data_IF_013575092541
#
_entry.id   IF_013575092541
#
_cell.length_a   1.000
_cell.length_b   1.000
_cell.length_c   1.000
_cell.angle_alpha   90.00
_cell.angle_beta   90.00
_cell.angle_gamma   90.00
#
_symmetry.space_group_name_H-M   'P 1'
#
loop_
_entity.id
_entity.type
_entity.pdbx_description
1 polymer ?
#
# COMPACT_ATOMS: atom_id res chain seq x y z
N UNK A 1 11.04 -15.46 -0.07
CA UNK A 1 10.06 -14.39 -0.23
C UNK A 1 8.70 -14.53 -0.07
N UNK A 2 8.09 -15.70 -0.41
CA UNK A 2 6.60 -15.69 0.94
C UNK A 2 6.51 -15.44 2.47
N UNK A 3 8.37 -16.20 3.04
CA UNK A 3 8.35 -15.57 3.92
C UNK A 3 8.32 -13.86 4.82
N UNK A 4 7.91 -13.41 3.62
CA UNK A 4 7.77 -11.77 4.01
C UNK A 4 5.93 -11.47 4.15
N UNK A 5 5.19 -12.55 3.54
CA UNK A 5 3.83 -12.30 4.05
C UNK A 5 3.44 -12.62 5.54
N UNK A 6 2.79 -11.89 6.26
CA UNK A 6 2.38 -12.07 7.59
C UNK A 6 0.40 -12.30 7.35
N UNK A 7 0.78 -13.46 7.41
CA UNK A 7 -1.09 -13.64 7.15
C UNK A 7 -1.58 -12.93 8.54
N UNK A 8 -2.50 -12.19 7.82
CA UNK A 8 -3.50 -11.59 8.84
C UNK A 8 -4.58 -11.80 8.36
N UNK A 9 -6.37 -11.97 9.03
CA UNK A 9 -7.33 -12.52 9.00
C UNK A 9 -8.43 -11.44 8.10
N UNK A 10 -8.74 -10.65 9.36
CA UNK A 10 -9.32 -9.49 8.46
C UNK A 10 -8.43 -8.67 7.41
N UNK A 11 -7.12 -8.19 7.41
CA UNK A 11 -6.18 -7.50 6.61
C UNK A 11 -5.59 -8.04 5.44
N UNK A 12 -6.10 -7.96 4.09
CA UNK A 12 -4.93 -8.63 2.97
C UNK A 12 -4.01 -7.84 2.77
N UNK A 13 -2.88 -8.55 2.25
CA UNK A 13 -2.18 -8.37 1.37
C UNK A 13 -0.87 -7.36 2.45
N UNK A 14 -1.39 -8.04 3.78
CA UNK A 14 0.05 -7.40 4.56
C UNK A 14 1.51 -8.07 4.79
N UNK A 15 2.61 -7.22 5.03
CA UNK A 15 3.71 -8.02 4.61
C UNK A 15 4.74 -6.61 4.62
N UNK A 16 6.12 -7.51 5.50
CA UNK A 16 7.05 -6.39 5.08
C UNK A 16 7.66 -6.56 4.10
N UNK A 17 7.76 -5.11 3.38
CA UNK A 17 8.12 -5.10 2.23
C UNK A 17 10.34 -4.59 2.43
N UNK A 18 10.78 -4.87 3.47
CA UNK A 18 12.25 -4.47 3.36
C UNK A 18 12.89 -5.87 2.72
N UNK A 19 14.20 -6.01 3.44
CA UNK A 19 15.04 -7.27 3.37
C UNK A 19 16.02 -7.13 1.74
N UNK A 20 15.61 -6.27 0.40
CA UNK A 20 15.85 -6.15 -0.45
C UNK A 20 17.59 -5.69 -0.38
N UNK A 21 18.35 -5.96 -1.52
CA UNK A 21 19.86 -5.83 -1.55
C UNK A 21 19.58 -3.90 -2.46
N UNK A 22 20.67 -3.52 -1.43
CA UNK A 22 20.89 -1.90 -2.04
C UNK A 22 22.00 -2.19 -2.79
N UNK A 23 21.99 -1.10 -4.41
CA UNK A 23 23.30 -0.71 -4.94
C UNK A 23 23.82 0.33 -4.15
N UNK A 24 23.83 1.06 -2.81
CA UNK A 24 24.52 1.91 -2.15
C UNK A 24 24.86 0.72 -1.05
N UNK A 25 24.76 -0.67 -1.24
CA UNK A 25 25.56 -0.97 0.15
C UNK A 25 24.60 -1.75 0.85
N UNK A 26 24.68 -2.80 1.52
CA UNK A 26 23.40 -3.49 2.56
C UNK A 26 21.93 -3.87 2.04
N UNK A 27 21.53 -3.86 3.23
CA UNK A 27 19.87 -4.14 2.92
C UNK A 27 18.67 -3.42 3.16
N UNK A 28 18.05 -3.33 3.02
CA UNK A 28 16.66 -2.71 3.00
C UNK A 28 16.59 -3.64 4.59
N UNK A 29 16.27 -2.71 5.62
CA UNK A 29 16.12 -3.19 7.17
C UNK A 29 15.00 -4.10 6.67
N UNK A 30 14.95 -4.96 7.54
CA UNK A 30 13.37 -5.65 7.48
C UNK A 30 12.82 -5.63 9.16
N UNK A 31 11.41 -5.60 9.11
CA UNK A 31 10.53 -5.12 10.57
C UNK A 31 10.70 -3.11 10.08
N UNK A 32 10.90 -2.47 9.14
CA UNK A 32 11.16 -1.23 9.25
C UNK A 32 9.86 -1.05 7.92
N UNK A 33 9.57 -1.75 7.31
CA UNK A 33 8.54 -0.92 6.02
C UNK A 33 7.56 -2.03 6.00
N UNK A 34 6.45 -2.20 6.36
CA UNK A 34 5.29 -2.40 6.20
C UNK A 34 3.99 -1.88 5.31
N UNK A 35 3.56 -3.15 4.13
CA UNK A 35 2.45 -2.47 3.46
C UNK A 35 1.01 -3.73 3.83
N UNK A 36 0.12 -2.87 3.40
CA UNK A 36 -1.20 -3.64 3.07
C UNK A 36 -2.45 -3.15 2.65
N UNK A 37 -3.52 -4.16 2.63
CA UNK A 37 -4.81 -3.06 2.09
C UNK A 37 -5.41 -2.63 3.53
N UNK A 38 -6.60 -2.41 3.54
CA UNK A 38 -6.91 -1.25 4.94
C UNK A 38 -8.11 -2.40 5.77
N UNK A 39 -8.04 -1.55 6.94
CA UNK A 39 -8.38 -2.23 8.52
C UNK A 39 -9.71 -2.44 8.80
N UNK A 40 -10.63 -2.25 8.30
CA UNK A 40 -12.26 -2.67 8.14
C UNK A 40 -12.71 -3.73 8.60
N UNK A 41 -12.15 -4.31 8.11
CA UNK A 41 -12.23 -6.03 8.41
C UNK A 41 -10.72 -6.86 9.77
N UNK A 42 -10.53 -5.90 10.17
CA UNK A 42 -9.04 -6.45 10.79
C UNK A 42 -9.78 -6.87 12.12
N UNK A 43 -9.48 -7.99 12.49
CA UNK A 43 -10.04 -9.05 13.72
C UNK A 43 -9.07 -8.41 14.87
N UNK A 44 -9.77 -9.28 16.48
CA UNK A 44 -8.79 -8.45 17.54
C UNK A 44 -7.56 -8.86 17.31
N UNK A 45 -6.97 -10.25 16.71
CA UNK A 45 -5.85 -10.54 17.00
C UNK A 45 -4.99 -9.70 15.70
N UNK A 46 -6.16 -9.64 14.75
CA UNK A 46 -5.04 -8.70 13.54
C UNK A 46 -4.16 -7.74 14.43
N UNK A 47 -5.54 -6.71 15.06
CA UNK A 47 -4.66 -5.70 16.04
C UNK A 47 -3.96 -5.46 16.67
N UNK A 48 -4.02 -6.42 17.28
CA UNK A 48 -3.29 -7.18 18.90
C UNK A 48 -1.69 -7.11 17.58
N UNK A 49 -1.57 -7.96 16.74
CA UNK A 49 -0.47 -8.52 15.73
C UNK A 49 0.23 -6.96 15.62
N UNK A 50 -0.65 -6.26 14.87
CA UNK A 50 0.02 -4.89 14.16
C UNK A 50 0.44 -4.05 15.29
N UNK A 51 -0.38 -4.27 16.37
CA UNK A 51 0.70 -3.14 17.23
C UNK A 51 1.81 -3.64 18.10
N UNK A 52 2.62 -4.82 17.61
CA UNK A 52 3.45 -5.37 18.33
C UNK A 52 5.23 -4.71 17.33
N UNK A 53 4.28 -4.73 16.06
CA UNK A 53 5.49 -4.15 15.16
C UNK A 53 5.74 -2.69 15.27
N UNK A 54 5.70 -2.09 16.33
CA UNK A 54 6.35 -0.98 16.63
C UNK A 54 6.05 0.26 15.25
N UNK A 55 4.89 0.24 14.49
CA UNK A 55 4.52 1.03 13.18
C UNK A 55 4.32 2.41 13.95
N UNK A 56 4.99 3.29 13.74
CA UNK A 56 4.56 4.75 14.09
C UNK A 56 4.06 5.31 12.90
N UNK A 57 4.49 5.51 11.74
CA UNK A 57 4.20 6.22 10.82
C UNK A 57 3.07 5.25 9.69
N UNK A 58 2.24 6.14 9.43
CA UNK A 58 1.17 5.21 8.04
C UNK A 58 1.11 6.20 7.15
N UNK A 59 0.81 6.13 6.04
CA UNK A 59 0.26 6.63 4.87
C UNK A 59 -0.87 6.00 4.21
N UNK A 60 -1.95 5.65 4.68
CA UNK A 60 -3.72 5.47 4.30
C UNK A 60 -3.82 6.55 2.70
N UNK A 61 -3.43 5.44 1.58
CA UNK A 61 -3.91 6.43 0.60
C UNK A 61 -5.11 6.42 0.05
N UNK A 62 -5.73 5.87 0.92
CA UNK A 62 -7.45 5.69 0.79
C UNK A 62 -8.09 6.68 -0.11
N UNK A 63 -9.35 6.93 -0.68
CA UNK A 63 -10.00 8.00 -1.22
C UNK A 63 -10.92 8.48 0.32
N UNK A 64 -11.51 10.15 0.48
CA UNK A 64 -12.65 9.49 1.36
C UNK A 64 -13.52 8.61 1.69
N UNK A 65 -14.21 8.51 -0.08
CA UNK A 65 -15.20 7.78 0.30
C UNK A 65 -14.97 6.09 0.39
N UNK A 66 -13.80 5.66 0.27
CA UNK A 66 -13.33 4.30 0.77
C UNK A 66 -13.28 4.63 2.06
N UNK A 67 -12.77 5.74 2.74
CA UNK A 67 -12.72 5.65 4.53
C UNK A 67 -13.62 5.73 4.74
N UNK A 68 -14.44 6.26 4.50
CA UNK A 68 -15.96 6.38 4.85
C UNK A 68 -16.99 5.46 4.93
N UNK A 69 -16.70 4.60 3.57
CA UNK A 69 -17.33 3.20 3.36
C UNK A 69 -16.87 1.80 4.35
N UNK A 70 -15.30 2.26 4.65
CA UNK A 70 -14.84 1.07 5.16
C UNK A 70 -13.89 2.04 6.47
N UNK A 71 -14.23 2.39 7.30
CA UNK A 71 -14.32 2.81 8.46
C UNK A 71 -12.35 2.00 9.13
N UNK A 72 -11.54 2.28 9.17
CA UNK A 72 -10.28 1.77 9.79
C UNK A 72 -10.45 1.72 11.23
N UNK A 73 -10.26 -0.11 11.85
CA UNK A 73 -10.16 -0.46 12.75
C UNK A 73 -8.98 0.07 13.73
N UNK A 74 -7.99 0.63 12.93
CA UNK A 74 -6.45 0.93 13.38
C UNK A 74 -6.23 1.91 12.23
N UNK A 75 -5.09 2.93 13.21
CA UNK A 75 -4.42 3.26 12.36
C UNK A 75 -2.82 3.66 13.53
N UNK A 76 -1.83 4.18 12.72
CA UNK A 76 -0.73 4.73 13.29
C UNK A 76 -0.39 5.86 14.03
N UNK A 77 0.31 6.24 15.18
CA UNK A 77 0.06 7.57 15.74
C UNK A 77 0.10 8.48 14.90
N UNK A 78 1.20 8.60 14.11
CA UNK A 78 1.57 9.66 12.86
C UNK A 78 0.81 8.78 11.27
N UNK A 79 -0.28 9.16 11.12
CA UNK A 79 -1.34 8.93 9.62
C UNK A 79 -1.32 10.04 9.00
N UNK A 80 -1.20 9.95 7.70
CA UNK A 80 -0.86 10.51 6.72
C UNK A 80 -1.81 10.32 5.66
N UNK A 81 -3.09 11.14 5.18
CA UNK A 81 -4.38 11.27 4.68
C UNK A 81 -4.56 12.19 3.68
N UNK A 82 -5.41 12.29 2.72
CA UNK A 82 -5.73 13.15 1.33
C UNK A 82 -7.66 13.38 1.71
N UNK A 83 -7.74 14.83 1.20
CA UNK A 83 -9.02 14.57 1.14
C UNK A 83 -9.60 14.68 -0.79
N UNK A 84 -8.66 15.07 -1.34
CA UNK A 84 -8.41 14.90 -2.24
C UNK A 84 -8.92 13.76 -3.60
N UNK A 85 -9.49 13.64 -4.59
CA UNK A 85 -9.90 12.39 -5.54
C UNK A 85 -11.23 11.43 -5.20
N UNK A 86 -11.67 12.58 -4.51
CA UNK A 86 -13.37 12.04 -3.67
C UNK A 86 -13.94 11.62 -5.52
N UNK A 87 -14.32 10.14 -5.60
CA UNK A 87 -15.17 9.91 -6.04
C UNK A 87 -16.89 10.02 -6.02
N UNK A 88 -17.62 11.13 -7.06
CA UNK A 88 -18.90 11.36 -6.08
C UNK A 88 -19.81 10.48 -7.23
N UNK A 89 -19.32 9.81 -7.52
CA UNK A 89 -20.03 8.78 -8.51
C UNK A 89 -20.43 7.41 -7.72
N UNK A 90 -21.39 7.00 -7.54
CA UNK A 90 -21.38 5.77 -7.18
C UNK A 90 -20.34 4.65 -7.75
N UNK A 91 -19.59 4.02 -7.03
CA UNK A 91 -18.08 3.13 -7.79
C UNK A 91 -18.76 2.21 -8.37
N UNK A 92 -19.70 1.50 -8.24
CA UNK A 92 -20.65 0.25 -9.03
C UNK A 92 -21.11 0.47 -10.56
N UNK A 93 -21.21 1.87 -10.62
CA UNK A 93 -21.51 2.35 -11.86
C UNK A 93 -19.92 3.16 -13.09
N UNK A 94 -19.01 3.54 -12.45
CA UNK A 94 -18.28 3.35 -13.29
C UNK A 94 -17.28 2.25 -13.46
N UNK A 95 -16.62 1.14 -12.95
CA UNK A 95 -16.18 0.06 -13.20
C UNK A 95 -16.76 -1.18 -13.58
N UNK A 96 -17.83 -1.41 -13.26
CA UNK A 96 -18.77 -2.40 -14.01
C UNK A 96 -19.44 -2.51 -15.16
N UNK A 97 -19.37 -0.49 -15.26
CA UNK A 97 -19.97 -0.60 -16.76
C UNK A 97 -18.57 0.01 -18.18
N UNK A 98 -17.64 -0.27 -17.61
CA UNK A 98 -17.20 -0.36 -18.53
C UNK A 98 -15.57 -0.81 -18.57
N UNK A 99 -15.43 -2.21 -17.56
CA UNK A 99 -14.32 -3.01 -17.46
C UNK A 99 -14.53 -4.26 -17.12
N UNK A 100 -15.94 -4.92 -17.10
CA UNK A 100 -16.48 -6.50 -16.81
C UNK A 100 -16.77 -6.85 -17.63
N UNK A 101 -16.39 -6.48 -19.48
CA UNK A 101 -16.89 -7.17 -21.13
C UNK A 101 -15.67 -7.35 -21.46
N UNK A 102 -14.27 -6.71 -21.30
CA UNK A 102 -12.93 -6.77 -21.60
C UNK A 102 -11.75 -6.23 -21.19
N UNK A 103 -10.93 -6.97 -21.09
CA UNK A 103 -9.61 -7.43 -20.59
C UNK A 103 -8.97 -6.30 -21.17
N UNK A 104 -8.83 -6.14 -22.47
CA UNK A 104 -8.04 -5.04 -23.34
C UNK A 104 -8.10 -3.85 -22.52
N UNK A 105 -9.55 -3.31 -22.40
CA UNK A 105 -10.08 -2.22 -21.56
C UNK A 105 -9.65 -2.13 -20.32
N UNK A 106 -9.93 -3.01 -19.67
CA UNK A 106 -9.37 -3.04 -18.58
C UNK A 106 -7.78 -2.80 -18.29
N UNK A 107 -7.08 -3.36 -19.13
CA UNK A 107 -5.43 -2.95 -19.56
C UNK A 107 -5.44 -1.57 -19.58
N UNK A 108 -5.83 -1.26 -20.61
CA UNK A 108 -5.68 0.14 -21.27
C UNK A 108 -6.15 1.13 -20.25
N UNK A 109 -7.08 1.76 -19.15
CA UNK A 109 -7.37 1.90 -18.00
C UNK A 109 -6.62 1.89 -17.16
N UNK A 110 -6.11 0.65 -16.56
CA UNK A 110 -4.81 1.00 -15.50
C UNK A 110 -3.83 1.47 -15.95
N UNK A 111 -3.48 1.24 -17.60
CA UNK A 111 -2.16 1.53 -17.62
C UNK A 111 -2.16 3.00 -17.62
N UNK A 112 -3.14 3.69 -17.82
CA UNK A 112 -3.44 4.81 -17.99
C UNK A 112 -3.38 6.07 -16.36
N UNK A 113 -4.11 4.89 -15.83
CA UNK A 113 -4.05 5.40 -14.34
C UNK A 113 -2.74 5.37 -13.54
N UNK A 114 -1.87 4.21 -14.33
CA UNK A 114 -0.46 4.26 -13.63
C UNK A 114 0.14 5.35 -13.79
N UNK A 115 0.17 5.86 -15.32
CA UNK A 115 0.69 6.63 -15.79
C UNK A 115 0.53 8.31 -15.19
N UNK A 116 -0.85 8.54 -14.92
CA UNK A 116 -1.19 9.70 -14.42
C UNK A 116 -1.36 9.75 -12.40
N UNK A 117 -1.43 8.64 -12.29
CA UNK A 117 -1.17 8.54 -10.38
C UNK A 117 -0.10 9.58 -9.54
N UNK A 118 1.44 8.88 -10.22
CA UNK A 118 2.17 9.87 -9.63
C UNK A 118 2.35 11.30 -9.75
N UNK A 119 1.63 11.94 -10.73
CA UNK A 119 1.57 13.07 -10.83
C UNK A 119 -0.23 13.79 -9.95
N UNK A 120 -0.96 13.35 -9.57
CA UNK A 120 -1.79 13.71 -8.86
C UNK A 120 -1.38 14.61 -8.18
N UNK A 121 -2.04 15.80 -7.54
CA UNK A 121 -1.14 16.54 -6.68
C UNK A 121 -1.37 15.81 -4.98
N UNK A 122 -2.64 15.64 -4.87
CA UNK A 122 -3.23 14.69 -3.00
C UNK A 122 -1.94 13.44 -3.53
N UNK A 123 -1.51 12.66 -4.20
CA UNK A 123 -0.12 11.53 -4.29
C UNK A 123 1.09 11.94 -3.92
N UNK A 124 1.38 13.32 -4.77
CA UNK A 124 2.56 14.51 -4.53
C UNK A 124 2.77 14.38 -3.00
N UNK A 125 1.64 15.46 -2.34
CA UNK A 125 1.73 15.47 -1.43
C UNK A 125 1.77 13.96 -0.33
N UNK A 126 1.04 13.34 -0.23
CA UNK A 126 1.29 12.25 0.33
C UNK A 126 2.79 11.12 0.14
N UNK A 127 3.19 11.49 -1.00
CA UNK A 127 4.20 10.89 -1.03
C UNK A 127 5.76 11.59 -0.67
N UNK A 128 5.93 13.28 -0.56
CA UNK A 128 6.49 13.78 -0.11
C UNK A 128 6.53 13.77 1.21
N UNK A 129 5.34 13.69 2.16
CA UNK A 129 5.25 13.97 3.55
C UNK A 129 5.86 12.25 3.77
N UNK A 130 5.29 11.09 3.17
CA UNK A 130 5.98 10.06 3.41
C UNK A 130 7.61 9.77 3.16
N UNK A 131 7.98 10.31 2.62
CA UNK A 131 9.54 10.43 2.49
C UNK A 131 9.99 11.53 3.62
N UNK A 132 9.52 12.43 4.31
CA UNK A 132 9.64 13.42 4.85
C UNK A 132 9.65 12.97 6.37
N UNK A 133 8.80 11.81 6.91
CA UNK A 133 8.46 11.93 7.96
C UNK A 133 9.12 9.96 8.23
N UNK A 134 9.44 9.22 6.88
CA UNK A 134 10.15 8.26 6.79
C UNK A 134 11.97 8.18 7.52
N UNK A 135 12.20 9.32 7.24
CA UNK A 135 13.42 9.84 7.16
C UNK A 135 13.72 10.25 9.19
N UNK A 136 12.76 10.85 9.73
CA UNK A 136 12.46 10.91 10.95
C UNK A 136 12.43 9.66 11.80
N UNK A 137 11.87 8.80 11.21
CA UNK A 137 11.83 7.04 12.24
C UNK A 137 12.89 7.37 13.32
N UNK A 138 12.80 6.77 14.46
CA UNK A 138 13.60 6.02 14.81
C UNK A 138 14.22 4.61 14.11
N UNK A 139 15.60 4.51 15.18
CA UNK A 139 15.85 3.25 14.66
C UNK A 139 15.13 1.93 14.87
N UNK A 140 14.19 2.04 16.18
CA UNK A 140 13.17 0.88 16.50
C UNK A 140 11.77 0.94 15.87
N UNK A 141 11.78 2.14 15.11
CA UNK A 141 10.13 2.34 14.92
C UNK A 141 10.07 1.72 12.93
N UNK A 142 8.61 1.85 12.88
CA UNK A 142 8.40 1.03 11.59
C UNK A 142 7.44 2.33 11.11
N UNK A 143 7.44 2.02 9.33
CA UNK A 143 6.39 2.65 8.64
C UNK A 143 5.58 2.02 8.25
N UNK A 144 3.81 2.03 7.93
CA UNK A 144 3.35 1.69 6.90
C UNK A 144 2.48 2.09 5.91
N UNK A 145 2.67 1.35 4.60
CA UNK A 145 1.95 2.07 4.10
C UNK A 145 0.25 0.99 2.97
N UNK A 146 -1.30 2.00 3.46
CA UNK A 146 -1.75 0.81 2.51
C UNK A 146 -2.51 1.73 1.68
N UNK A 147 -3.95 1.32 1.17
CA UNK A 147 -4.74 1.47 0.26
C UNK A 147 -5.98 0.65 0.53
N UNK A 148 -6.75 0.42 0.03
CA UNK A 148 -7.93 -0.54 -0.04
C UNK A 148 -7.32 -2.12 -0.30
N UNK A 149 -6.88 -2.32 -1.34
CA UNK A 149 -6.20 -3.86 -1.11
C UNK A 149 -4.45 -3.99 -1.36
N UNK A 150 -4.46 -2.64 -0.69
CA UNK A 150 -2.59 -2.59 -0.47
C UNK A 150 -1.70 -3.27 -2.22
N UNK A 151 -2.52 -2.92 -3.29
CA UNK A 151 -2.09 -3.05 -4.03
C UNK A 151 -1.71 -1.95 -5.09
N UNK A 152 -2.21 -1.40 -5.97
CA UNK A 152 -1.72 -0.64 -6.79
C UNK A 152 -1.17 1.17 -6.15
N UNK A 153 -2.27 1.19 -5.38
CA UNK A 153 -1.60 3.43 -4.68
C UNK A 153 -0.73 2.65 -3.74
N UNK A 154 -0.56 1.54 -2.97
CA UNK A 154 0.22 0.92 -2.23
C UNK A 154 1.70 0.84 -2.88
N UNK A 155 1.46 0.27 -4.27
CA UNK A 155 2.47 -0.61 -4.89
C UNK A 155 3.76 0.88 -5.18
N UNK A 156 2.98 1.54 -5.99
CA UNK A 156 3.10 2.95 -6.28
C UNK A 156 4.46 3.27 -5.33
N UNK A 157 3.83 3.77 -4.08
CA UNK A 157 5.13 4.17 -3.11
C UNK A 157 5.99 3.51 -2.57
N UNK A 158 5.67 2.37 -2.47
CA UNK A 158 6.21 0.89 -2.34
C UNK A 158 7.57 0.84 -2.73
N UNK A 159 7.40 0.63 -4.50
CA UNK A 159 8.54 1.08 -5.75
C UNK A 159 8.86 2.42 -5.65
N UNK A 160 8.92 2.87 -5.13
CA UNK A 160 9.04 4.46 -5.38
C UNK A 160 10.34 4.48 -4.10
N UNK A 161 9.77 4.18 -3.08
CA UNK A 161 10.80 3.60 -1.65
C UNK A 161 11.95 3.08 -1.87
N UNK A 162 11.64 2.21 -2.73
CA UNK A 162 12.16 1.12 -3.14
C UNK A 162 13.73 1.53 -4.16
N UNK A 163 13.27 2.47 -4.74
CA UNK A 163 13.83 2.72 -5.91
C UNK A 163 15.02 4.11 -5.33
N UNK A 164 14.20 4.83 -4.00
CA UNK A 164 15.35 5.77 -3.96
C UNK A 164 16.21 5.06 -2.70
N UNK A 165 15.77 3.54 -2.05
CA UNK A 165 17.07 2.97 -1.24
C UNK A 165 17.43 2.45 -1.94
N UNK A 166 17.32 2.65 -3.19
CA UNK A 166 18.94 1.68 -4.30
C UNK A 166 18.35 0.21 -4.74
N UNK A 167 17.26 -0.38 -4.59
CA UNK A 167 16.59 -1.70 -4.62
C UNK A 167 16.84 -1.76 -6.28
N UNK A 168 17.25 -3.10 -7.24
CA UNK A 168 16.73 -3.02 -8.09
C UNK A 168 15.48 -3.74 -8.89
N UNK A 169 15.50 -2.45 -10.27
CA UNK A 169 14.29 -2.79 -10.64
C UNK A 169 13.73 -3.87 -11.15
N UNK A 170 14.63 -5.38 -10.54
CA UNK A 170 14.00 -6.50 -10.80
C UNK A 170 13.38 -6.77 -9.33
N UNK A 171 13.82 -6.68 -8.25
CA UNK A 171 13.75 -6.86 -7.11
C UNK A 171 12.23 -6.03 -6.63
N UNK A 172 12.01 -4.37 -7.24
CA UNK A 172 10.90 -3.78 -7.28
C UNK A 172 9.97 -4.87 -7.86
N UNK A 173 9.72 -5.24 -9.01
CA UNK A 173 8.69 -5.51 -9.60
C UNK A 173 8.40 -7.01 -9.08
N UNK A 174 9.33 -7.51 -8.35
CA UNK A 174 9.46 -8.74 -7.73
C UNK A 174 8.03 -8.61 -6.47
N UNK A 175 8.78 -7.34 -5.40
CA UNK A 175 8.16 -7.36 -4.56
C UNK A 175 6.60 -6.54 -4.63
N UNK A 176 6.33 -6.01 -6.33
CA UNK A 176 5.26 -5.60 -6.43
C UNK A 176 4.19 -6.86 -6.56
N UNK A 177 4.58 -7.42 -7.77
CA UNK A 177 4.31 -8.94 -8.54
C UNK A 177 3.66 -9.97 -7.13
N UNK A 178 4.25 -9.81 -5.51
CA UNK A 178 3.47 -10.71 -4.87
C UNK A 178 2.39 -10.61 -4.39
N UNK A 179 1.81 -8.99 -4.68
CA UNK A 179 0.28 -8.82 -4.38
C UNK A 179 -0.12 -10.26 -4.86
N UNK A 180 0.20 -10.28 -6.36
CA UNK A 180 -0.49 -11.88 -6.97
C UNK A 180 -1.25 -12.96 -6.09
N UNK A 181 -0.26 -12.83 -5.11
CA UNK A 181 -0.14 -13.91 -3.95
C UNK A 181 -0.68 -14.02 -3.17
N UNK A 182 -0.52 -12.44 -2.85
CA UNK A 182 -0.82 -12.30 -1.30
C UNK A 182 -2.71 -11.78 -0.81
N UNK A 183 -3.21 -11.79 -1.97
CA UNK A 183 -4.77 -10.84 -1.85
C UNK A 183 -5.27 -11.77 -2.74
N UNK A 184 -4.70 -12.94 -2.57
CA UNK A 184 -5.96 -14.69 -2.79
C UNK A 184 -6.92 -14.05 -3.53
N UNK A 185 -7.47 -13.92 -4.89
CA UNK A 185 -8.64 -13.46 -5.40
C UNK A 185 -9.71 -14.37 -5.27
N UNK A 186 -9.20 -15.84 -5.28
CA UNK A 186 -10.06 -17.07 -5.51
C UNK A 186 -10.26 -17.94 -4.47
N UNK A 187 -9.32 -17.84 -3.16
CA UNK A 187 -9.63 -17.84 -1.99
C UNK A 187 -10.67 -17.91 -0.49
N UNK A 188 -11.63 -16.74 -1.72
CA UNK A 188 -13.20 -16.76 -0.54
C UNK A 188 -14.23 -17.33 -1.71
#
# INVERSE_FOLDING_TARGET
MKDRIIPLEGVRNFRDFGGYASRHGGRVRRGRLFRSGHYAEATHDDLKHVRRLGIQLQADLRRPDEREKQPGRWSAPLTLTHDGGREHEAPHTQFLTRVEADAKKAEAWMVDYYRAAPFKKHHQELFSGWFTHLAELADDEAGLVNCAAGKDRTGILCALTHHVLGVSEEDIRTDYELTNVAVDVDGR
#
